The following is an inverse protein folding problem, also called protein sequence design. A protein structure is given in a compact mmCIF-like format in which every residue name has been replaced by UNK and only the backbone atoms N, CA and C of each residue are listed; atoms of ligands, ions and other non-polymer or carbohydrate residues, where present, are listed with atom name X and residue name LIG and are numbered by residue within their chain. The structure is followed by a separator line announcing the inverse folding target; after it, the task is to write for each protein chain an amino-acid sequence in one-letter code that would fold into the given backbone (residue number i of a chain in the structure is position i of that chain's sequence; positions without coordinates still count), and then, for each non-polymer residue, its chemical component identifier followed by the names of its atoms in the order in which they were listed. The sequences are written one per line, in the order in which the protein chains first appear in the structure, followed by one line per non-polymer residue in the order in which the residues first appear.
data_IF_831559011552
#
_entry.id   IF_831559011552
#
_cell.length_a   1.000
_cell.length_b   1.000
_cell.length_c   1.000
_cell.angle_alpha   90.00
_cell.angle_beta   90.00
_cell.angle_gamma   90.00
#
_symmetry.space_group_name_H-M   'P 1'
#
loop_
_entity.id
_entity.type
_entity.pdbx_description
1 polymer ?
#
# COMPACT_ATOMS: atom_id res chain seq x y z
N UNK A 1 -6.54 -4.54 5.35
CA UNK A 1 -5.83 -4.99 4.98
C UNK A 1 -5.68 -3.97 3.24
N UNK A 2 -4.65 -2.76 3.52
CA UNK A 2 -4.34 -2.62 1.68
C UNK A 2 -2.61 -2.94 1.31
N UNK A 3 -2.01 -3.42 0.49
CA UNK A 3 -0.70 -3.88 0.22
C UNK A 3 -0.89 -3.85 -1.46
N UNK A 4 0.68 -3.56 -1.75
CA UNK A 4 0.96 -3.48 -3.03
C UNK A 4 1.41 -5.09 -3.21
N UNK A 5 0.84 -5.77 -4.41
CA UNK A 5 1.50 -6.79 -4.97
C UNK A 5 2.60 -6.48 -6.14
N UNK A 6 3.23 -6.14 -6.25
CA UNK A 6 4.20 -5.59 -7.28
C UNK A 6 4.72 -6.57 -7.99
N UNK A 7 5.04 -5.92 -9.17
CA UNK A 7 5.89 -6.83 -10.11
C UNK A 7 7.11 -6.22 -10.48
N UNK A 8 7.92 -6.81 -12.13
CA UNK A 8 8.76 -5.73 -12.55
C UNK A 8 8.04 -4.88 -13.40
N UNK A 9 6.60 -5.11 -14.07
CA UNK A 9 5.78 -4.48 -15.00
C UNK A 9 5.00 -3.65 -14.21
N UNK A 10 3.74 -4.11 -14.71
CA UNK A 10 2.58 -3.68 -13.35
C UNK A 10 2.18 -4.64 -12.42
N UNK A 11 2.56 -3.41 -11.45
CA UNK A 11 1.55 -4.39 -9.82
C UNK A 11 -0.10 -3.87 -9.92
N UNK A 12 -0.10 -4.59 -8.70
CA UNK A 12 -1.33 -4.05 -8.22
C UNK A 12 -1.64 -3.55 -6.54
N UNK A 13 -2.32 -2.44 -6.49
CA UNK A 13 -2.81 -2.35 -5.03
C UNK A 13 -3.84 -3.09 -4.86
N UNK A 14 -3.50 -3.97 -3.62
CA UNK A 14 -5.05 -4.66 -3.50
C UNK A 14 -5.51 -4.23 -1.91
N UNK A 15 -6.65 -3.72 -1.82
CA UNK A 15 -7.43 -3.29 -0.53
C UNK A 15 -8.34 -4.86 -0.32
N UNK A 16 -8.24 -5.67 1.01
CA UNK A 16 -9.20 -6.75 1.17
C UNK A 16 -9.47 -6.05 2.67
N UNK A 17 -10.96 -6.59 2.89
CA UNK A 17 -11.49 -6.84 4.21
C UNK A 17 -12.55 -7.65 4.37
N UNK A 18 -13.07 -8.15 5.52
CA UNK A 18 -14.08 -8.78 5.78
C UNK A 18 -15.46 -7.87 6.57
N UNK A 19 -16.41 -8.27 6.06
CA UNK A 19 -17.49 -7.26 6.39
C UNK A 19 -18.04 -7.56 8.01
N UNK A 20 -17.65 -6.48 8.57
CA UNK A 20 -18.86 -6.70 10.10
C UNK A 20 -19.95 -7.06 10.33
N UNK A 21 -20.75 -7.81 11.48
CA UNK A 21 -21.75 -8.29 11.50
C UNK A 21 -22.46 -7.11 11.73
N UNK A 22 -23.98 -7.05 11.07
CA UNK A 22 -25.02 -5.73 10.73
C UNK A 22 -24.46 -5.04 9.47
N UNK A 23 -23.44 -5.32 9.12
CA UNK A 23 -22.85 -4.46 8.09
C UNK A 23 -23.18 -4.81 6.67
N UNK A 24 -23.94 -4.36 5.62
CA UNK A 24 -23.75 -4.51 4.30
C UNK A 24 -22.28 -3.98 3.08
N UNK A 25 -22.66 -4.91 2.37
CA UNK A 25 -21.42 -4.25 1.21
C UNK A 25 -21.74 -2.50 0.41
N UNK A 26 -22.63 -1.64 0.89
CA UNK A 26 -22.60 -0.85 -0.06
C UNK A 26 -22.39 0.17 1.24
N UNK A 27 -22.03 -0.25 2.37
CA UNK A 27 -22.08 0.86 3.13
C UNK A 27 -20.97 0.98 3.57
N UNK A 28 -19.86 -0.28 3.41
CA UNK A 28 -18.51 -0.81 3.69
C UNK A 28 -17.59 -0.01 2.57
N UNK A 29 -18.53 -0.17 0.87
CA UNK A 29 -18.09 0.33 -0.32
C UNK A 29 -17.92 1.79 -0.19
N UNK A 30 -19.23 2.47 0.49
CA UNK A 30 -19.39 3.83 0.61
C UNK A 30 -18.43 4.59 1.17
N UNK A 31 -17.99 3.94 2.26
CA UNK A 31 -17.11 4.30 3.60
C UNK A 31 -15.83 4.35 2.42
N UNK A 32 -15.18 3.38 1.66
CA UNK A 32 -13.99 2.90 1.51
C UNK A 32 -13.97 4.24 0.41
N UNK A 33 -14.66 4.11 0.01
CA UNK A 33 -14.62 5.37 -1.73
C UNK A 33 -14.29 6.70 -0.65
N UNK A 34 -15.09 7.03 0.55
CA UNK A 34 -15.09 8.17 0.98
C UNK A 34 -13.41 8.29 1.23
N UNK A 35 -12.88 7.64 2.17
CA UNK A 35 -11.36 7.60 2.96
C UNK A 35 -10.74 7.56 1.03
N UNK A 36 -10.73 6.67 0.03
CA UNK A 36 -9.96 7.07 -0.73
C UNK A 36 -10.14 8.27 -1.52
N UNK A 37 -11.22 9.39 -1.38
CA UNK A 37 -11.17 10.66 -1.76
C UNK A 37 -10.83 11.39 -1.37
N UNK A 38 -10.61 11.34 0.38
CA UNK A 38 -10.06 12.35 0.99
C UNK A 38 -8.34 11.97 0.77
N UNK A 39 -7.67 10.72 0.15
CA UNK A 39 -6.18 10.69 -0.24
C UNK A 39 -6.17 11.23 -1.69
N UNK A 40 -6.85 11.54 -2.36
CA UNK A 40 -6.95 11.93 -3.54
C UNK A 40 -7.34 13.37 -3.61
N UNK A 41 -7.79 14.41 -2.58
CA UNK A 41 -7.75 15.46 -1.86
C UNK A 41 -6.76 16.13 -2.37
N UNK A 42 -5.86 15.51 -1.23
CA UNK A 42 -5.05 15.41 -0.16
C UNK A 42 -5.22 16.04 1.32
N UNK A 43 -6.27 15.60 1.70
CA UNK A 43 -6.26 15.61 2.94
C UNK A 43 -5.94 14.83 4.00
N UNK A 44 -4.52 14.78 3.75
CA UNK A 44 -3.45 14.26 4.75
C UNK A 44 -2.89 15.01 5.40
N UNK A 45 -2.66 14.95 7.05
CA UNK A 45 -1.95 15.87 7.78
C UNK A 45 -0.22 15.36 7.34
N UNK A 46 0.59 16.57 7.72
CA UNK A 46 2.02 16.44 7.90
C UNK A 46 2.17 15.11 8.89
N UNK A 47 1.64 15.04 10.06
CA UNK A 47 1.83 14.18 11.25
C UNK A 47 1.81 12.58 10.62
N UNK A 48 0.67 12.19 9.83
CA UNK A 48 0.08 11.31 9.27
C UNK A 48 1.23 10.96 8.27
N UNK A 49 1.62 11.31 7.45
CA UNK A 49 2.99 11.33 6.42
C UNK A 49 3.96 11.40 7.65
N UNK A 50 4.43 11.62 8.35
CA UNK A 50 5.47 11.51 9.50
C UNK A 50 5.49 9.85 9.89
N UNK A 51 4.73 9.54 10.17
CA UNK A 51 3.96 8.52 11.25
C UNK A 51 4.36 7.71 10.43
N UNK A 52 3.85 7.38 9.00
CA UNK A 52 3.93 6.61 7.94
C UNK A 52 5.29 6.07 7.77
N UNK A 53 5.93 7.31 7.55
CA UNK A 53 7.48 7.25 7.07
C UNK A 53 8.36 6.81 8.18
N UNK A 54 8.46 7.04 9.38
CA UNK A 54 8.73 6.70 10.60
C UNK A 54 8.65 4.77 10.73
N UNK A 55 7.45 4.52 10.75
CA UNK A 55 6.89 3.57 10.24
C UNK A 55 7.39 2.49 9.31
N UNK A 56 7.35 2.76 7.80
CA UNK A 56 8.88 2.09 6.88
C UNK A 56 9.80 2.14 7.55
N UNK A 57 11.13 3.10 8.09
CA UNK A 57 12.00 3.08 8.27
C UNK A 57 12.44 2.32 9.44
N UNK A 58 11.21 2.07 10.44
CA UNK A 58 11.39 1.54 11.70
C UNK A 58 11.48 -0.51 11.11
N UNK A 59 10.47 -0.72 10.28
CA UNK A 59 10.24 -1.80 9.77
C UNK A 59 11.58 -2.40 9.07
N UNK A 60 11.84 -1.38 8.19
CA UNK A 60 13.07 -1.51 7.19
C UNK A 60 14.37 -1.94 8.10
N UNK A 61 14.78 -1.29 9.07
CA UNK A 61 15.94 -1.44 10.36
C UNK A 61 15.74 -2.48 10.91
N UNK A 62 14.34 -3.16 11.46
CA UNK A 62 14.03 -4.17 11.95
C UNK A 62 14.54 -5.56 11.10
N UNK A 63 14.28 -5.23 9.92
CA UNK A 63 14.22 -6.34 8.87
C UNK A 63 16.01 -6.58 8.65
N UNK A 64 16.87 -5.79 9.03
CA UNK A 64 17.95 -6.00 8.93
C UNK A 64 18.76 -7.15 10.09
N UNK A 65 17.66 -6.97 10.87
CA UNK A 65 17.83 -7.92 11.88
C UNK A 65 18.30 -9.53 11.69
N UNK A 66 17.32 -9.81 10.52
CA UNK A 66 17.15 -11.16 10.06
C UNK A 66 18.11 -11.56 9.07
N UNK A 67 18.87 -12.46 9.27
CA UNK A 67 20.26 -13.00 8.38
C UNK A 67 19.21 -13.54 6.74
N UNK A 68 18.22 -14.07 6.99
CA UNK A 68 17.26 -14.79 6.00
C UNK A 68 16.53 -13.22 5.22
N UNK A 69 16.47 -12.10 6.16
CA UNK A 69 15.43 -10.81 5.04
C UNK A 69 16.86 -10.01 4.43
N UNK A 70 17.93 -10.29 5.03
CA UNK A 70 19.15 -9.59 4.48
C UNK A 70 19.51 -10.43 3.22
N UNK A 71 19.80 -11.37 3.19
CA UNK A 71 20.09 -12.37 2.10
C UNK A 71 19.08 -12.67 1.11
N UNK A 72 17.40 -12.45 1.07
CA UNK A 72 16.03 -12.15 -0.15
C UNK A 72 16.20 -10.60 -0.19
N UNK A 73 16.86 -9.33 0.19
CA UNK A 73 16.63 -8.49 -0.13
C UNK A 73 17.55 -8.05 -1.07
N UNK A 74 18.78 -8.45 -0.96
CA UNK A 74 20.13 -8.37 -1.42
C UNK A 74 19.86 -9.36 -2.53
N UNK A 75 19.39 -10.21 -2.66
CA UNK A 75 19.23 -11.11 -3.97
C UNK A 75 17.91 -10.36 -4.97
N UNK A 76 16.96 -10.05 -4.26
CA UNK A 76 16.28 -9.22 -4.63
C UNK A 76 17.13 -7.64 -5.53
N UNK A 77 17.45 -6.96 -4.80
CA UNK A 77 18.03 -5.62 -5.12
C UNK A 77 19.06 -6.12 -6.16
N UNK A 78 19.64 -7.25 -6.46
CA UNK A 78 20.77 -7.78 -7.24
C UNK A 78 19.97 -7.92 -8.95
N UNK A 79 18.78 -8.39 -8.49
CA UNK A 79 18.11 -9.18 -9.50
C UNK A 79 17.22 -7.62 -10.21
N UNK A 80 17.39 -6.68 -9.41
CA UNK A 80 16.65 -5.53 -10.03
C UNK A 80 17.68 -4.84 -10.89
N UNK A 81 19.15 -4.95 -10.66
CA UNK A 81 20.15 -4.56 -11.16
C UNK A 81 21.35 -4.27 -10.13
N UNK A 82 21.29 -3.90 -9.09
CA UNK A 82 22.64 -3.54 -8.24
C UNK A 82 21.58 -3.31 -6.84
N UNK A 83 22.37 -4.49 -6.10
CA UNK A 83 22.35 -4.82 -4.43
C UNK A 83 22.35 -3.35 -3.63
N UNK A 84 23.37 -2.55 -4.28
CA UNK A 84 23.46 -1.60 -3.99
C UNK A 84 22.39 -0.20 -3.33
N UNK A 85 20.99 -0.67 -4.25
CA UNK A 85 20.04 0.28 -4.01
C UNK A 85 19.55 -0.45 -3.06
N UNK A 86 19.42 -1.12 -1.85
CA UNK A 86 18.70 -1.19 -0.83
C UNK A 86 19.02 -0.53 -0.13
N UNK A 87 20.52 -0.10 -0.09
CA UNK A 87 20.87 1.40 0.76
C UNK A 87 20.04 2.39 0.58
N UNK A 88 19.36 2.81 0.00
CA UNK A 88 18.66 4.23 -0.81
C UNK A 88 17.49 4.10 -0.72
N UNK A 89 16.75 3.31 -0.11
CA UNK A 89 15.53 2.84 -0.28
C UNK A 89 14.94 3.76 1.11
N UNK A 90 14.98 3.79 2.29
CA UNK A 90 14.46 4.98 3.09
C UNK A 90 14.45 6.54 3.07
N UNK A 91 15.89 6.38 2.06
CA UNK A 91 15.37 8.36 1.42
C UNK A 91 14.99 8.48 0.43
N UNK A 92 14.30 7.34 -0.35
CA UNK A 92 13.78 7.25 -1.10
C UNK A 92 12.22 7.69 -0.59
N UNK A 93 11.59 7.24 0.30
CA UNK A 93 10.66 7.08 0.97
C UNK A 93 10.33 8.37 1.72
N UNK A 94 11.23 8.88 2.35
CA UNK A 94 11.57 10.36 3.55
C UNK A 94 11.24 11.37 2.26
N UNK A 95 11.99 11.22 1.15
CA UNK A 95 11.63 12.60 0.09
C UNK A 95 9.79 12.64 -0.43
N UNK A 96 9.27 11.60 -0.35
CA UNK A 96 7.95 11.75 -0.68
C UNK A 96 6.69 12.58 0.07
N UNK A 97 6.48 13.28 -0.71
CA UNK A 97 5.43 14.33 -0.30
C UNK A 97 4.24 14.06 -0.20
N UNK A 98 3.32 14.75 0.01
CA UNK A 98 1.68 14.76 -0.04
C UNK A 98 1.64 14.94 -1.26
N UNK A 99 1.76 15.73 -2.00
CA UNK A 99 1.09 15.85 -3.35
C UNK A 99 2.27 14.96 -4.43
N UNK A 100 2.99 13.83 -3.93
CA UNK A 100 3.44 12.79 -4.55
C UNK A 100 2.41 11.58 -4.36
N UNK A 101 1.83 11.14 -3.10
CA UNK A 101 0.67 10.33 -3.00
C UNK A 101 -0.83 10.66 -3.58
N UNK A 102 -0.97 12.70 -3.49
CA UNK A 102 -2.45 13.00 -4.57
C UNK A 102 -2.19 12.50 -5.76
N UNK A 103 -1.44 12.60 -6.28
CA UNK A 103 -0.68 12.80 -7.56
C UNK A 103 -0.84 11.14 -8.01
N UNK A 104 -0.64 10.12 -6.97
CA UNK A 104 -0.64 8.91 -8.22
C UNK A 104 -1.68 8.30 -7.20
N UNK A 105 -2.41 8.89 -6.31
CA UNK A 105 -3.68 8.57 -5.53
C UNK A 105 -4.44 8.52 -6.79
N UNK A 106 -4.46 9.61 -7.06
CA UNK A 106 -5.53 9.76 -8.60
C UNK A 106 -5.55 9.64 -10.06
N UNK A 107 -3.86 8.69 -10.15
CA UNK A 107 -4.20 8.08 -10.97
C UNK A 107 -4.26 6.53 -10.67
N UNK A 108 -4.40 6.18 -10.03
CA UNK A 108 -4.57 4.62 -9.98
C UNK A 108 -6.14 4.40 -8.83
N UNK A 109 -7.05 5.23 -8.48
CA UNK A 109 -8.27 4.79 -7.43
C UNK A 109 -9.55 5.52 -8.74
N UNK A 110 -9.20 5.16 -9.48
CA UNK A 110 -10.46 5.64 -10.72
C UNK A 110 -10.91 4.07 -11.05
N UNK A 111 -12.60 4.45 -11.38
CA UNK A 111 -13.34 3.34 -11.51
C UNK A 111 -13.23 2.27 -12.50
N UNK A 112 -12.07 2.99 -13.72
CA UNK A 112 -11.89 2.40 -15.07
C UNK A 112 -10.92 1.71 -14.27
N UNK A 113 -9.75 1.68 -13.18
CA UNK A 113 -9.04 0.59 -13.10
C UNK A 113 -9.29 0.04 -11.94
N UNK A 114 -10.36 -0.33 -11.61
CA UNK A 114 -10.56 -1.43 -10.42
C UNK A 114 -11.23 -2.53 -11.20
N UNK A 115 -10.97 -3.21 -9.80
CA UNK A 115 -11.36 -4.77 -10.27
C UNK A 115 -12.07 -5.09 -8.72
N UNK A 116 -13.12 -5.86 -8.80
CA UNK A 116 -14.11 -5.71 -7.74
C UNK A 116 -14.34 -7.05 -7.41
N UNK A 117 -13.76 -8.01 -6.57
CA UNK A 117 -13.88 -9.59 -6.11
C UNK A 117 -15.19 -9.15 -4.48
N UNK A 118 -16.47 -10.01 -4.97
CA UNK A 118 -17.47 -9.72 -3.64
C UNK A 118 -17.48 -11.50 -3.62
N UNK A 119 -16.63 -11.94 -2.29
CA UNK A 119 -16.96 -13.24 -1.79
C UNK A 119 -18.39 -13.34 -0.88
N UNK A 120 -19.43 -13.90 -0.83
CA UNK A 120 -20.54 -14.33 -0.55
C UNK A 120 -20.46 -15.92 0.70
N UNK A 121 -20.97 -16.20 1.40
CA UNK A 121 -21.12 -17.32 1.67
C UNK A 121 -22.38 -18.19 1.15
N UNK A 122 -22.23 -19.43 0.66
CA UNK A 122 -23.31 -19.88 0.26
C UNK A 122 -24.71 -19.93 1.30
N UNK A 123 -25.57 -19.70 1.46
CA UNK A 123 -26.62 -20.17 2.38
C UNK A 123 -26.94 -21.58 2.02
N UNK A 124 -26.53 -22.55 2.64
CA UNK A 124 -27.26 -23.81 2.71
C UNK A 124 -28.62 -23.90 3.09
N UNK A 125 -29.76 -23.99 1.84
CA UNK A 125 -30.92 -23.93 2.21
C UNK A 125 -31.12 -25.50 3.32
#
# INVERSE_FOLDING_TARGET
NAYISGDMDAGTLIIQGDLNDGKDYPEVMAALDAELQEIIDGKISDSEMEKVKNKYEATFEFAKTSVLSKAMNLAYYEWLGDAALLNDEPAKYKKVSIDDVKRVASSIFRRDNLSELRYEPVQNK
#
